data_IF_164643828391
#
_entry.id   IF_164643828391
#
_cell.length_a   1.000
_cell.length_b   1.000
_cell.length_c   1.000
_cell.angle_alpha   90.00
_cell.angle_beta   90.00
_cell.angle_gamma   90.00
#
_symmetry.space_group_name_H-M   'P 1'
#
loop_
_entity.id
_entity.type
_entity.pdbx_description
1 polymer ?
#
# COMPACT_ATOMS: atom_id res chain seq x y z
N UNK A 1 15.41 5.42 8.61
CA UNK A 1 14.49 3.96 7.65
C UNK A 1 15.39 3.92 5.92
N UNK A 2 15.52 2.43 5.62
CA UNK A 2 16.48 2.55 4.60
C UNK A 2 15.41 1.61 3.31
N UNK A 3 16.01 1.66 1.96
CA UNK A 3 15.13 1.13 1.06
C UNK A 3 15.75 0.45 0.15
N UNK A 4 15.56 -0.67 -0.04
CA UNK A 4 16.84 -1.79 -0.50
C UNK A 4 15.94 -2.10 -2.06
N UNK A 5 16.41 -1.65 -3.22
CA UNK A 5 16.09 -2.28 -4.25
C UNK A 5 16.95 -2.96 -5.29
N UNK A 6 16.58 -4.27 -5.85
CA UNK A 6 17.31 -4.94 -6.97
C UNK A 6 16.91 -6.24 -6.41
N UNK A 7 17.66 -7.80 -7.82
CA UNK A 7 16.66 -9.00 -7.83
C UNK A 7 17.22 -9.81 -7.36
N UNK A 8 18.51 -9.49 -6.24
CA UNK A 8 19.47 -10.05 -5.26
C UNK A 8 18.81 -10.23 -4.05
N UNK A 9 17.49 -10.88 -3.57
CA UNK A 9 16.46 -10.90 -2.29
C UNK A 9 18.11 -11.15 -1.34
N UNK A 10 18.43 -12.60 -1.61
CA UNK A 10 19.60 -13.45 -0.72
C UNK A 10 20.68 -12.00 -0.18
N UNK A 11 21.43 -11.36 -0.96
CA UNK A 11 22.50 -10.39 -0.63
C UNK A 11 21.73 -9.12 0.16
N UNK A 12 20.79 -8.87 -0.23
CA UNK A 12 19.57 -7.55 0.63
C UNK A 12 19.50 -8.33 1.76
N UNK A 13 19.23 -9.43 2.06
CA UNK A 13 18.80 -9.94 3.33
C UNK A 13 20.50 -10.15 4.44
N UNK A 14 21.28 -10.62 3.73
CA UNK A 14 22.69 -10.68 4.24
C UNK A 14 23.15 -9.46 5.08
N UNK A 15 22.92 -8.15 3.93
CA UNK A 15 23.07 -6.98 4.07
C UNK A 15 22.52 -6.55 5.53
N UNK A 16 20.86 -6.94 5.77
CA UNK A 16 20.04 -6.45 6.96
C UNK A 16 20.32 -7.18 8.22
N UNK A 17 20.85 -8.29 7.94
CA UNK A 17 21.30 -9.29 9.00
C UNK A 17 22.39 -8.78 9.78
N UNK A 18 23.43 -8.34 8.88
CA UNK A 18 24.73 -7.90 9.08
C UNK A 18 24.84 -6.87 10.12
N UNK A 19 24.03 -5.46 9.49
CA UNK A 19 23.54 -4.84 10.08
C UNK A 19 23.09 -4.89 11.56
N UNK A 20 22.08 -6.20 11.88
CA UNK A 20 21.56 -6.41 12.99
C UNK A 20 23.46 -6.30 14.12
N UNK A 21 23.62 -7.77 13.51
CA UNK A 21 25.23 -7.84 13.92
C UNK A 21 25.64 -6.96 14.56
N UNK A 22 26.09 -6.38 13.70
CA UNK A 22 26.97 -4.94 13.72
C UNK A 22 26.39 -3.67 14.66
N UNK A 23 25.36 -3.58 14.77
CA UNK A 23 25.21 -2.52 15.81
C UNK A 23 24.00 -3.00 16.74
N UNK A 24 23.24 -4.36 17.17
CA UNK A 24 23.37 -4.96 17.84
C UNK A 24 23.35 -6.18 18.76
N UNK A 25 25.20 -6.62 18.17
CA UNK A 25 25.75 -7.37 18.36
C UNK A 25 25.31 -8.78 18.18
N UNK A 26 23.83 -9.05 17.08
CA UNK A 26 23.56 -10.27 16.98
C UNK A 26 22.83 -10.57 16.03
N UNK A 27 22.56 -11.03 15.16
CA UNK A 27 22.08 -11.51 14.29
C UNK A 27 20.12 -11.91 14.44
N UNK A 28 20.50 -12.59 15.53
CA UNK A 28 18.98 -12.31 15.82
C UNK A 28 17.83 -10.96 16.28
N UNK A 29 18.50 -9.99 15.86
CA UNK A 29 17.89 -9.02 16.76
C UNK A 29 17.76 -8.28 14.86
N UNK A 30 17.53 -8.91 14.32
CA UNK A 30 16.69 -9.20 12.44
C UNK A 30 15.49 -9.77 12.62
N UNK A 31 14.08 -9.43 12.33
CA UNK A 31 13.12 -9.31 11.92
C UNK A 31 12.66 -9.41 10.45
N UNK A 32 12.42 -10.75 10.07
CA UNK A 32 11.72 -10.77 8.69
C UNK A 32 10.18 -10.49 8.90
N UNK A 33 9.64 -9.28 8.25
CA UNK A 33 8.19 -9.06 7.99
C UNK A 33 7.81 -9.30 6.44
N UNK A 34 7.28 -10.46 6.37
CA UNK A 34 6.70 -11.11 5.12
C UNK A 34 5.72 -12.54 5.16
N UNK A 35 5.19 -12.80 4.18
CA UNK A 35 3.60 -13.68 3.91
C UNK A 35 4.20 -15.00 4.75
N UNK A 36 5.39 -15.67 4.83
CA UNK A 36 6.09 -16.60 5.02
C UNK A 36 6.22 -16.46 6.41
N UNK A 37 6.82 -15.05 7.08
CA UNK A 37 7.78 -15.55 8.10
C UNK A 37 7.58 -15.63 9.56
N UNK A 38 6.57 -15.82 10.03
CA UNK A 38 5.72 -16.09 11.04
C UNK A 38 5.48 -17.41 11.63
N UNK A 39 5.34 -18.42 10.52
CA UNK A 39 5.20 -19.82 10.27
C UNK A 39 6.01 -20.22 12.06
N UNK A 40 6.82 -19.93 11.83
CA UNK A 40 8.01 -20.13 13.29
C UNK A 40 8.31 -19.53 14.46
N UNK A 41 7.04 -18.24 14.75
CA UNK A 41 7.11 -17.92 16.00
C UNK A 41 5.86 -18.25 17.06
N UNK A 42 5.06 -19.41 16.69
CA UNK A 42 3.99 -19.86 17.14
C UNK A 42 4.04 -21.07 17.74
N UNK A 43 5.13 -21.34 18.54
CA UNK A 43 5.21 -22.22 19.00
C UNK A 43 4.70 -22.86 20.21
N UNK A 44 4.53 -21.54 21.26
CA UNK A 44 4.25 -21.79 22.79
C UNK A 44 2.75 -21.37 23.06
N UNK A 45 1.47 -20.69 22.35
CA UNK A 45 0.33 -20.45 22.45
C UNK A 45 -0.42 -21.41 22.34
N UNK A 46 -0.25 -22.60 23.46
CA UNK A 46 -1.13 -23.65 23.08
C UNK A 46 -3.07 -22.72 23.37
N UNK A 47 -3.84 -23.04 22.42
CA UNK A 47 -4.90 -22.84 22.40
C UNK A 47 -5.57 -24.15 21.71
N UNK A 48 -5.96 -24.78 22.41
CA UNK A 48 -7.08 -26.00 22.03
C UNK A 48 -8.55 -24.94 21.67
N UNK A 49 -8.49 -25.06 20.09
CA UNK A 49 -9.74 -24.88 18.84
C UNK A 49 -10.22 -26.48 18.54
N UNK A 50 -10.56 -27.11 18.63
CA UNK A 50 -11.75 -28.12 17.76
C UNK A 50 -12.59 -26.86 17.71
N UNK A 51 -12.70 -26.38 16.43
CA UNK A 51 -14.02 -26.04 15.66
C UNK A 51 -13.82 -25.73 13.84
N UNK A 52 -15.15 -26.27 14.23
CA UNK A 52 -15.36 -26.56 12.05
C UNK A 52 -15.83 -25.28 11.52
N UNK A 53 -15.34 -24.93 10.47
CA UNK A 53 -15.20 -23.56 9.08
C UNK A 53 -14.15 -22.63 9.57
N UNK A 54 -12.99 -23.21 9.25
CA UNK A 54 -12.04 -22.41 9.39
C UNK A 54 -11.67 -21.38 7.80
N UNK A 55 -12.66 -20.32 7.73
CA UNK A 55 -12.83 -19.42 6.40
C UNK A 55 -12.22 -18.21 7.31
N UNK A 56 -10.87 -17.56 7.46
CA UNK A 56 -10.03 -16.55 7.76
C UNK A 56 -10.33 -15.99 9.27
N UNK A 57 -9.02 -16.47 9.69
CA UNK A 57 -8.58 -15.77 10.97
C UNK A 57 -6.69 -16.05 10.37
N UNK A 58 -6.17 -15.33 9.49
CA UNK A 58 -5.25 -15.10 9.52
C UNK A 58 -4.57 -14.30 8.41
N UNK A 59 -5.63 -13.63 7.83
CA UNK A 59 -5.11 -12.23 6.80
C UNK A 59 -4.85 -11.15 7.54
N UNK A 60 -3.72 -11.49 8.71
CA UNK A 60 -3.10 -10.18 9.32
C UNK A 60 -1.98 -9.33 8.27
N UNK A 61 -2.85 -7.95 8.33
CA UNK A 61 -1.90 -6.93 7.15
C UNK A 61 -0.69 -6.80 7.77
N UNK A 62 0.38 -6.36 6.69
CA UNK A 62 1.72 -6.26 6.84
C UNK A 62 2.17 -5.07 8.10
N UNK A 63 0.99 -4.24 8.14
CA UNK A 63 1.41 -3.00 8.67
C UNK A 63 1.07 -3.29 10.21
N UNK A 64 -0.10 -4.49 10.53
CA UNK A 64 0.11 -5.13 11.84
C UNK A 64 0.41 -6.02 12.58
N UNK A 65 1.29 -7.00 11.26
CA UNK A 65 2.64 -7.64 11.73
C UNK A 65 3.52 -6.98 11.70
N UNK A 66 3.74 -5.80 11.27
CA UNK A 66 5.45 -4.91 11.69
C UNK A 66 4.60 -4.20 13.14
N UNK A 67 3.49 -3.64 13.89
CA UNK A 67 2.78 -3.05 14.61
C UNK A 67 3.46 -4.32 15.92
N UNK A 68 2.89 -5.43 15.45
CA UNK A 68 3.08 -6.88 16.34
C UNK A 68 4.32 -6.61 17.10
N UNK A 69 5.67 -6.76 16.25
CA UNK A 69 7.01 -7.23 16.03
C UNK A 69 7.69 -6.19 16.49
N UNK A 70 7.34 -4.69 16.81
CA UNK A 70 7.48 -3.24 16.92
C UNK A 70 7.08 -3.56 18.44
N UNK A 71 6.13 -4.19 18.82
CA UNK A 71 5.48 -4.03 20.17
C UNK A 71 6.36 -4.90 20.96
N UNK A 72 6.78 -5.94 20.88
CA UNK A 72 7.42 -6.68 21.28
C UNK A 72 9.25 -6.61 21.73
N UNK A 73 9.58 -5.86 20.75
CA UNK A 73 11.30 -5.40 20.63
C UNK A 73 11.29 -4.45 19.67
N UNK A 74 11.30 -3.18 19.89
CA UNK A 74 11.65 -1.68 18.83
C UNK A 74 13.65 -1.74 18.87
N UNK A 75 13.70 -2.53 19.21
CA UNK A 75 15.49 -2.35 19.41
C UNK A 75 16.18 -3.09 18.47
N UNK A 76 15.43 -3.34 17.46
CA UNK A 76 15.81 -4.26 16.15
C UNK A 76 15.72 -3.34 14.41
N UNK A 77 16.09 -4.60 13.91
CA UNK A 77 16.07 -4.46 11.86
C UNK A 77 15.17 -5.46 11.85
N UNK A 78 13.83 -4.19 11.57
CA UNK A 78 12.62 -4.82 10.88
C UNK A 78 13.51 -5.05 9.17
N UNK A 79 13.30 -5.93 8.28
CA UNK A 79 13.11 -6.48 7.23
C UNK A 79 11.96 -6.22 6.39
N UNK A 80 10.81 -5.26 5.67
CA UNK A 80 9.60 -5.62 5.35
C UNK A 80 9.95 -5.94 3.77
N UNK A 81 10.01 -7.26 3.70
CA UNK A 81 9.59 -8.34 2.20
C UNK A 81 8.50 -7.24 1.22
N UNK A 82 9.29 -7.53 -0.04
CA UNK A 82 8.28 -7.56 -1.44
C UNK A 82 7.65 -6.54 -0.83
N UNK A 83 7.66 -5.13 -0.98
CA UNK A 83 6.67 -4.10 -0.84
C UNK A 83 6.06 -3.72 -1.86
N UNK A 84 6.51 -4.22 -3.22
CA UNK A 84 5.18 -4.16 -4.19
C UNK A 84 4.50 -4.89 -4.34
N UNK A 85 4.62 -6.02 -3.47
CA UNK A 85 3.43 -7.08 -3.48
C UNK A 85 2.06 -7.16 -2.56
N UNK A 86 2.58 -6.15 -1.04
CA UNK A 86 1.81 -6.03 -0.74
C UNK A 86 0.61 -5.17 -0.83
N UNK A 87 -0.61 -5.34 0.15
CA UNK A 87 -1.74 -4.77 -0.33
C UNK A 87 -1.41 -3.13 -0.66
N UNK A 88 -2.66 -2.50 -1.14
CA UNK A 88 -2.61 -0.71 -1.01
C UNK A 88 -2.92 -0.34 0.32
N UNK A 89 -3.35 -0.83 1.15
CA UNK A 89 -4.24 -0.29 2.39
C UNK A 89 -2.87 -0.50 3.02
N UNK A 90 -1.95 -1.81 3.50
CA UNK A 90 -0.57 -1.49 4.17
C UNK A 90 0.64 -0.84 3.28
N UNK A 91 0.35 -0.62 2.39
CA UNK A 91 1.44 0.30 2.11
C UNK A 91 1.40 1.88 2.33
N UNK A 92 -0.07 1.92 2.22
CA UNK A 92 -0.44 3.83 3.15
C UNK A 92 -0.12 3.62 4.03
N UNK A 93 -0.51 2.59 5.20
CA UNK A 93 -0.18 2.68 6.26
C UNK A 93 1.59 2.55 6.63
N UNK A 94 2.26 1.62 5.98
CA UNK A 94 3.92 1.96 5.86
C UNK A 94 4.40 3.25 5.75
N UNK A 95 4.05 3.51 5.02
CA UNK A 95 4.57 4.74 4.38
C UNK A 95 3.98 5.97 5.83
N UNK A 96 2.55 6.26 6.08
CA UNK A 96 2.38 7.11 7.39
C UNK A 96 2.74 6.12 8.82
N UNK A 97 3.29 5.57 8.73
CA UNK A 97 4.35 4.87 9.98
C UNK A 97 5.30 5.62 9.61
N UNK A 98 5.97 5.28 8.91
CA UNK A 98 7.57 6.35 8.94
C UNK A 98 6.96 7.10 8.83
N UNK A 99 6.39 8.17 8.23
CA UNK A 99 6.30 9.40 8.23
C UNK A 99 5.91 9.88 9.91
N UNK A 100 5.38 9.17 10.75
CA UNK A 100 4.73 9.82 11.91
C UNK A 100 5.62 9.16 13.17
N UNK A 101 6.84 7.96 12.89
CA UNK A 101 7.29 7.45 13.63
C UNK A 101 7.11 6.43 14.52
N UNK A 102 5.04 5.96 14.06
CA UNK A 102 3.95 5.23 15.03
C UNK A 102 3.79 4.69 14.11
N UNK A 103 3.22 3.31 14.75
CA UNK A 103 1.82 2.26 13.93
C UNK A 103 1.16 2.35 14.37
N UNK A 104 -0.25 2.59 14.07
CA UNK A 104 -1.29 2.24 14.96
C UNK A 104 -1.89 0.50 14.86
N UNK A 105 -2.26 0.50 16.05
CA UNK A 105 -2.79 -0.81 16.47
C UNK A 105 -4.30 -0.85 16.29
N UNK A 106 -5.07 -1.61 15.27
CA UNK A 106 -6.41 -1.14 14.70
C UNK A 106 -7.02 -2.01 15.88
N UNK A 107 -7.03 -3.18 16.78
CA UNK A 107 -7.59 -3.97 17.73
C UNK A 107 -7.54 -3.37 18.54
N UNK A 108 -6.32 -2.37 19.31
CA UNK A 108 -6.53 -1.95 20.95
C UNK A 108 -6.65 -0.18 20.90
N UNK A 109 -6.87 0.18 19.56
CA UNK A 109 -6.75 2.06 19.06
C UNK A 109 -5.57 2.49 19.83
N UNK A 110 -4.59 1.25 19.89
CA UNK A 110 -3.06 2.15 20.40
C UNK A 110 -2.08 2.20 19.64
N UNK A 111 -1.28 3.47 19.24
CA UNK A 111 0.22 3.58 18.35
C UNK A 111 1.14 2.98 19.27
N UNK A 112 1.76 2.66 18.74
CA UNK A 112 3.62 1.86 19.02
C UNK A 112 4.33 2.83 18.35
N UNK A 113 5.53 3.16 19.00
CA UNK A 113 6.47 3.89 18.53
C UNK A 113 7.31 2.67 18.44
N UNK A 114 8.91 3.36 17.03
CA UNK A 114 9.57 2.43 16.72
C UNK A 114 11.24 3.20 16.29
N UNK A 115 10.57 4.61 16.93
CA UNK A 115 11.63 5.64 17.10
C UNK A 115 13.37 4.86 17.25
N UNK A 116 13.61 4.01 17.68
CA UNK A 116 14.74 3.48 17.79
C UNK A 116 15.19 2.21 16.80
N UNK A 117 14.19 1.90 15.91
CA UNK A 117 13.94 0.75 15.11
C UNK A 117 14.70 1.29 13.79
N UNK A 118 15.59 0.14 13.27
CA UNK A 118 16.15 0.04 12.01
C UNK A 118 14.75 -0.53 11.05
N UNK A 119 13.92 0.35 10.64
CA UNK A 119 13.34 -0.52 9.40
C UNK A 119 13.79 -0.20 8.06
N UNK A 120 13.97 -1.52 7.13
CA UNK A 120 14.33 -1.65 6.02
C UNK A 120 13.13 -2.30 5.21
N UNK A 121 12.58 -1.39 4.13
CA UNK A 121 11.86 -1.53 3.05
C UNK A 121 12.32 -2.48 1.94
N UNK A 122 12.35 -3.73 1.82
CA UNK A 122 12.99 -4.36 0.56
C UNK A 122 11.58 -4.33 -1.29
N UNK A 123 12.28 -4.00 -2.32
CA UNK A 123 11.94 -4.06 -2.81
C UNK A 123 12.45 -4.78 -4.35
N UNK A 124 12.16 -5.37 -5.24
CA UNK A 124 12.82 -6.11 -6.07
C UNK A 124 12.77 -4.95 -7.20
N UNK A 125 11.84 -3.85 -8.26
CA UNK A 125 11.72 -3.12 -9.04
C UNK A 125 10.65 -2.27 -8.49
N UNK A 126 10.93 -1.36 -8.00
CA UNK A 126 10.33 0.32 -8.81
C UNK A 126 9.79 0.51 -9.84
N UNK A 127 8.74 0.79 -10.23
CA UNK A 127 8.20 1.56 -11.26
C UNK A 127 7.48 2.81 -10.13
N UNK A 128 8.19 3.85 -10.77
CA UNK A 128 7.49 4.99 -10.86
C UNK A 128 6.46 5.09 -11.51
N UNK A 129 5.44 5.13 -11.05
CA UNK A 129 4.08 5.10 -11.95
C UNK A 129 4.14 6.69 -11.32
N UNK A 130 4.69 7.89 -12.25
CA UNK A 130 4.35 8.88 -12.56
C UNK A 130 2.62 9.32 -12.71
N UNK A 131 2.05 9.57 -12.01
CA UNK A 131 0.76 10.25 -12.21
C UNK A 131 0.86 11.27 -13.00
N UNK A 132 0.92 10.96 -14.36
CA UNK A 132 0.73 11.70 -15.74
C UNK A 132 -1.19 11.60 -15.90
N UNK A 133 -1.88 12.65 -15.09
CA UNK A 133 -3.23 12.50 -14.98
C UNK A 133 -3.69 12.43 -16.48
N UNK A 134 -3.90 10.90 -16.89
CA UNK A 134 -4.96 10.92 -17.82
C UNK A 134 -6.19 11.00 -17.53
N UNK A 135 -6.86 12.75 -17.74
CA UNK A 135 -8.06 12.80 -17.34
C UNK A 135 -8.93 11.61 -18.24
N UNK A 136 -9.92 11.25 -17.32
CA UNK A 136 -10.78 10.72 -18.01
C UNK A 136 -12.33 11.42 -18.38
N UNK A 137 -12.19 11.68 -19.82
CA UNK A 137 -12.81 12.33 -20.48
C UNK A 137 -14.57 11.71 -20.20
N UNK A 138 -15.55 12.67 -19.64
CA UNK A 138 -16.90 12.18 -19.11
C UNK A 138 -17.42 12.39 -20.80
N UNK A 139 -18.07 11.42 -21.55
CA UNK A 139 -18.57 11.48 -22.51
C UNK A 139 -20.06 11.28 -21.82
N UNK A 140 -20.35 12.69 -21.81
CA UNK A 140 -22.18 12.72 -21.37
C UNK A 140 -22.74 12.08 -22.52
N UNK A 141 -23.57 10.93 -22.52
CA UNK A 141 -24.26 10.72 -23.11
C UNK A 141 -25.60 10.77 -23.09
N UNK A 142 -26.10 12.44 -24.16
CA UNK A 142 -26.91 13.26 -24.24
C UNK A 142 -28.55 12.46 -24.29
N UNK A 143 -28.93 11.66 -23.41
CA UNK A 143 -30.53 10.91 -24.22
C UNK A 143 -31.28 12.00 -24.46
N UNK A 144 -32.09 11.62 -25.71
CA UNK A 144 -32.81 11.99 -26.50
C UNK A 144 -34.71 11.88 -25.62
N UNK A 145 -35.22 13.03 -25.58
CA UNK A 145 -36.37 13.36 -25.30
C UNK A 145 -37.14 14.39 -26.34
N UNK A 146 -38.30 13.80 -26.73
CA UNK A 146 -38.80 13.85 -28.04
C UNK A 146 -39.41 15.65 -28.30
N UNK A 147 -39.53 16.05 -29.17
CA UNK A 147 -40.85 16.53 -30.38
C UNK A 147 -41.61 17.78 -29.59
N UNK A 148 -41.85 18.39 -29.56
CA UNK A 148 -42.99 19.30 -31.15
C UNK A 148 -42.57 20.86 -31.09
N UNK A 149 -42.93 21.34 -31.97
CA UNK A 149 -43.97 22.60 -32.84
C UNK A 149 -42.89 23.61 -33.45
N UNK A 150 -43.28 23.40 -34.82
CA UNK A 150 -43.43 24.52 -35.50
C UNK A 150 -43.15 25.86 -35.59
N UNK A 151 -42.77 25.97 -36.71
CA UNK A 151 -42.88 26.98 -37.78
C UNK A 151 -42.24 28.35 -37.75
N UNK A 152 -42.19 29.74 -38.85
CA UNK A 152 -41.03 30.51 -38.39
C UNK A 152 -40.19 30.71 -39.34
N UNK A 153 -39.75 30.45 -40.59
CA UNK A 153 -39.93 31.49 -41.93
C UNK A 153 -38.71 32.73 -41.05
N UNK A 154 -37.65 33.03 -41.24
CA UNK A 154 -37.63 34.56 -41.72
C UNK A 154 -36.53 34.48 -42.17
N UNK A 155 -36.87 34.50 -44.35
CA UNK A 155 -35.42 34.68 -45.10
C UNK A 155 -36.00 36.03 -45.40
N UNK A 156 -34.81 37.04 -45.07
CA UNK A 156 -34.51 38.16 -45.59
C UNK A 156 -33.04 38.48 -45.56
N UNK A 157 -33.03 38.56 -47.06
CA UNK A 157 -31.57 39.13 -47.47
C UNK A 157 -32.05 39.22 -49.29
N UNK A 158 -32.52 40.20 -49.53
CA UNK A 158 -32.88 40.96 -51.22
C UNK A 158 -32.15 42.37 -51.39
N UNK A 159 -32.06 42.52 -52.38
CA UNK A 159 -31.80 42.41 -53.42
C UNK A 159 -30.68 42.32 -54.71
N UNK A 160 -30.75 42.05 -55.89
CA UNK A 160 -30.51 43.28 -56.90
C UNK A 160 -31.57 43.11 -58.24
N UNK A 161 -32.44 44.37 -58.57
CA UNK A 161 -32.63 45.52 -59.47
C UNK A 161 -32.79 44.74 -60.87
N UNK A 162 -34.27 45.42 -61.32
CA UNK A 162 -34.56 46.12 -62.89
C UNK A 162 -34.61 45.17 -63.80
N UNK A 163 -35.48 45.31 -65.06
CA UNK A 163 -36.08 46.16 -65.68
C UNK A 163 -37.22 45.72 -66.11
N UNK A 164 -39.15 46.54 -66.60
CA UNK A 164 -39.28 47.66 -67.58
C UNK A 164 -40.51 48.16 -66.54
#
# INVERSE_FOLDING_TARGET
CLFFQGADMDAKEKVARELARLIFGSQEMFVPIGLGSFSSMKADYVEDSRNKRLRDEQSCSYIERFAEAVSSDPHRVFFIEDIEQVDYASQIGIKRAIERGRIPKYASGEEVSFCDAIVILNCESFRSRSRACSPSTMRKANVQSQEHDKKMINKCDAPPERSE
#
